data_IF_985428710312
#
_entry.id   IF_985428710312
#
_cell.length_a   1.000
_cell.length_b   1.000
_cell.length_c   1.000
_cell.angle_alpha   90.00
_cell.angle_beta   90.00
_cell.angle_gamma   90.00
#
_symmetry.space_group_name_H-M   'P 1'
#
loop_
_entity.id
_entity.type
_entity.pdbx_description
1 polymer ?
#
# COMPACT_ATOMS: atom_id res chain seq x y z
N UNK A 1 -0.99 26.15 -18.89
CA UNK A 1 -1.85 26.07 -18.98
C UNK A 1 -2.31 23.94 -18.47
N UNK A 2 -1.10 23.32 -19.29
CA UNK A 2 -1.36 21.91 -18.93
C UNK A 2 -0.07 21.40 -17.63
N UNK A 3 0.90 22.47 -17.58
CA UNK A 3 1.16 22.19 -15.92
C UNK A 3 0.83 22.65 -14.94
N UNK A 4 -0.01 23.96 -15.37
CA UNK A 4 -0.93 24.46 -14.29
C UNK A 4 -2.00 23.45 -13.61
N UNK A 5 -2.71 22.46 -14.91
CA UNK A 5 -3.73 21.91 -14.78
C UNK A 5 -2.85 20.27 -13.79
N UNK A 6 -1.59 20.16 -13.54
CA UNK A 6 -0.93 19.13 -13.79
C UNK A 6 -0.61 19.24 -12.17
N UNK A 7 -0.29 20.42 -11.62
CA UNK A 7 0.16 20.97 -10.71
C UNK A 7 -1.17 20.72 -9.54
N UNK A 8 -2.59 21.46 -10.14
CA UNK A 8 -3.82 21.32 -9.64
C UNK A 8 -4.04 20.03 -9.25
N UNK A 9 -3.91 19.21 -10.12
CA UNK A 9 -3.90 17.68 -9.93
C UNK A 9 -3.59 17.32 -8.95
N UNK A 10 -1.61 17.15 -8.95
CA UNK A 10 -1.47 16.43 -8.22
C UNK A 10 -1.17 17.31 -6.92
N UNK A 11 -1.75 18.36 -6.37
CA UNK A 11 -2.10 19.16 -4.83
C UNK A 11 -3.37 18.76 -4.83
N UNK A 12 -4.83 18.43 -5.44
CA UNK A 12 -5.54 17.62 -5.10
C UNK A 12 -5.11 15.92 -4.51
N UNK A 13 -4.31 15.35 -5.63
CA UNK A 13 -4.13 14.29 -4.45
C UNK A 13 -3.34 14.16 -3.13
N UNK A 14 -2.39 15.10 -3.10
CA UNK A 14 -1.82 15.51 -2.19
C UNK A 14 -2.92 15.50 -0.87
N UNK A 15 -3.44 16.74 -1.24
CA UNK A 15 -4.59 17.08 -0.23
C UNK A 15 -5.88 15.78 0.30
N UNK A 16 -5.84 14.85 -0.64
CA UNK A 16 -7.03 13.43 -0.67
C UNK A 16 -5.63 12.74 0.17
N UNK A 17 -4.49 12.18 0.23
CA UNK A 17 -3.91 11.32 0.95
C UNK A 17 -3.62 11.88 2.47
N UNK A 18 -3.59 13.32 2.67
CA UNK A 18 -3.08 13.77 3.74
C UNK A 18 -4.28 13.74 4.82
N UNK A 19 -5.41 13.56 4.58
CA UNK A 19 -7.07 13.74 4.62
C UNK A 19 -7.76 12.19 4.80
N UNK A 20 -6.67 11.72 4.17
CA UNK A 20 -7.27 10.02 4.68
C UNK A 20 -6.25 9.85 5.39
N UNK A 21 -4.99 9.98 6.28
CA UNK A 21 -3.94 9.96 6.84
C UNK A 21 -4.42 10.33 8.17
N UNK A 22 -5.42 11.56 7.80
CA UNK A 22 -5.53 12.66 9.18
C UNK A 22 -7.40 11.98 9.43
N UNK A 23 -8.09 11.53 8.80
CA UNK A 23 -9.27 10.51 9.36
C UNK A 23 -9.03 9.50 9.80
N UNK A 24 -7.52 8.54 9.59
CA UNK A 24 -7.67 7.00 9.87
C UNK A 24 -6.87 7.52 11.42
N UNK A 25 -6.07 8.39 11.93
CA UNK A 25 -5.54 8.54 12.86
C UNK A 25 -6.69 8.95 14.12
N UNK A 26 -7.20 9.37 13.41
CA UNK A 26 -8.35 10.38 14.54
C UNK A 26 -9.43 8.67 14.69
N UNK A 27 -9.71 8.13 13.31
CA UNK A 27 -10.85 6.78 14.24
C UNK A 27 -9.70 6.27 14.91
N UNK A 28 -8.48 5.66 14.37
CA UNK A 28 -8.01 4.51 15.08
C UNK A 28 -7.06 5.05 16.20
N UNK A 29 -7.28 6.16 16.68
CA UNK A 29 -6.72 6.85 18.20
C UNK A 29 -5.28 6.47 18.43
N UNK A 30 -4.46 7.08 17.23
CA UNK A 30 -2.96 6.88 16.66
C UNK A 30 -2.54 5.77 16.15
N UNK A 31 -3.18 5.36 15.40
CA UNK A 31 -3.15 4.47 14.11
C UNK A 31 -1.50 4.17 13.39
N UNK A 32 -1.31 5.55 13.73
CA UNK A 32 -0.27 6.30 12.53
C UNK A 32 1.43 6.27 13.35
N UNK A 33 0.84 5.68 14.63
CA UNK A 33 1.87 6.02 15.66
C UNK A 33 3.36 4.58 15.64
N UNK A 34 3.74 4.05 14.64
CA UNK A 34 3.78 2.89 14.35
C UNK A 34 5.80 3.02 14.25
N UNK A 35 6.07 3.75 14.13
CA UNK A 35 7.82 4.24 14.10
C UNK A 35 8.10 4.38 12.52
N UNK A 36 7.14 4.01 11.75
CA UNK A 36 7.11 4.09 10.51
C UNK A 36 7.88 5.71 10.15
N UNK A 37 8.78 6.13 9.25
CA UNK A 37 8.89 7.30 8.32
C UNK A 37 7.71 7.77 7.73
N UNK A 38 7.07 9.24 8.14
CA UNK A 38 6.07 10.07 7.33
C UNK A 38 6.48 10.04 5.78
N UNK A 39 5.44 9.82 4.79
CA UNK A 39 5.18 9.60 3.80
C UNK A 39 5.56 11.23 3.15
N UNK A 40 6.14 11.65 2.46
CA UNK A 40 5.57 13.16 2.09
C UNK A 40 5.49 12.91 0.50
N UNK A 41 4.00 13.60 0.63
CA UNK A 41 3.05 13.86 -0.57
C UNK A 41 2.81 14.74 -1.08
N UNK A 42 3.90 15.95 -0.08
CA UNK A 42 4.38 17.29 -1.03
C UNK A 42 5.25 17.24 -1.91
N UNK A 43 5.08 16.61 -2.95
CA UNK A 43 5.98 16.38 -4.41
C UNK A 43 4.60 16.29 -5.56
N UNK A 44 5.64 16.20 -7.07
CA UNK A 44 4.63 16.58 -7.60
C UNK A 44 4.21 14.63 -8.17
N UNK A 45 3.37 14.08 -8.76
CA UNK A 45 3.06 12.69 -9.14
C UNK A 45 4.20 12.10 -9.89
N UNK A 46 4.95 12.63 -10.57
CA UNK A 46 6.43 12.03 -11.08
C UNK A 46 7.38 11.79 -9.87
N UNK A 47 7.60 12.92 -9.28
CA UNK A 47 8.61 12.29 -7.91
C UNK A 47 8.04 11.44 -6.97
N UNK A 48 7.08 11.42 -6.81
CA UNK A 48 6.69 10.66 -5.98
C UNK A 48 6.34 8.83 -6.33
N UNK A 49 5.89 8.71 -7.77
CA UNK A 49 5.97 7.39 -8.33
C UNK A 49 7.62 6.91 -8.66
N UNK A 50 8.53 8.41 -8.83
CA UNK A 50 9.85 7.62 -9.02
C UNK A 50 10.14 7.13 -7.93
N UNK A 51 10.40 7.82 -7.10
CA UNK A 51 10.97 7.62 -5.87
C UNK A 51 10.56 6.40 -4.70
N UNK A 52 9.48 5.97 -5.23
CA UNK A 52 8.65 5.19 -4.62
C UNK A 52 8.43 3.52 -5.22
N UNK A 53 8.74 3.76 -6.71
CA UNK A 53 9.07 2.41 -8.11
C UNK A 53 10.46 1.71 -7.38
N UNK A 54 11.62 3.13 -6.63
CA UNK A 54 12.91 2.48 -6.88
C UNK A 54 13.09 1.79 -5.45
N UNK A 55 12.46 2.37 -4.82
CA UNK A 55 12.51 1.56 -3.34
C UNK A 55 11.62 0.36 -3.04
N UNK A 56 10.26 0.67 -3.95
CA UNK A 56 9.48 -0.96 -3.77
C UNK A 56 9.95 -1.90 -4.42
N UNK A 57 10.49 -1.61 -5.83
CA UNK A 57 11.47 -2.61 -6.79
C UNK A 57 12.46 -3.07 -6.27
N UNK A 58 13.52 -2.79 -5.30
CA UNK A 58 14.05 -3.03 -4.43
C UNK A 58 14.13 -3.79 -3.32
N UNK A 59 13.01 -3.38 -2.92
CA UNK A 59 12.27 -4.90 -1.97
C UNK A 59 11.38 -5.96 -2.53
N UNK A 60 11.29 -6.07 -3.66
CA UNK A 60 10.40 -6.66 -4.39
C UNK A 60 11.32 -7.80 -5.39
N UNK A 61 13.24 -7.50 -5.28
CA UNK A 61 13.61 -7.51 -6.12
C UNK A 61 13.97 -9.67 -6.12
N UNK A 62 13.89 -10.48 -6.68
CA UNK A 62 13.86 -11.69 -6.68
C UNK A 62 12.75 -12.31 -6.24
N UNK A 63 11.44 -11.97 -6.50
CA UNK A 63 10.23 -12.60 -6.36
C UNK A 63 9.53 -12.27 -7.58
N UNK A 64 8.07 -13.15 -7.46
CA UNK A 64 7.09 -13.05 -8.50
C UNK A 64 6.48 -11.77 -8.75
N UNK A 65 7.02 -11.09 -7.62
CA UNK A 65 6.04 -9.58 -7.85
C UNK A 65 7.52 -8.06 -8.47
N UNK A 66 8.57 -8.92 -8.45
CA UNK A 66 10.08 -8.26 -9.00
C UNK A 66 9.57 -7.04 -10.31
N UNK A 67 9.99 -5.62 -10.31
CA UNK A 67 9.58 -5.16 -11.38
C UNK A 67 8.14 -4.39 -11.49
N UNK A 68 6.87 -4.53 -10.44
CA UNK A 68 6.17 -4.51 -10.24
C UNK A 68 6.16 -2.97 -9.15
N UNK A 69 6.94 -2.33 -8.65
CA UNK A 69 7.07 -1.32 -7.94
C UNK A 69 6.34 0.08 -8.36
N UNK A 70 6.61 0.35 -9.75
CA UNK A 70 5.84 1.40 -10.21
C UNK A 70 4.55 1.05 -10.46
N UNK A 71 3.62 0.14 -10.58
CA UNK A 71 2.10 -0.29 -10.26
C UNK A 71 1.91 -0.20 -9.02
N UNK A 72 2.66 -0.65 -7.68
CA UNK A 72 2.07 -0.43 -6.47
C UNK A 72 2.53 1.08 -6.43
N UNK A 73 3.25 1.63 -6.74
CA UNK A 73 3.68 3.33 -6.69
C UNK A 73 2.48 4.22 -6.79
N UNK A 74 2.25 3.88 -8.27
CA UNK A 74 1.35 4.68 -9.17
C UNK A 74 -0.68 4.22 -8.13
N UNK A 75 -0.69 3.20 -7.56
CA UNK A 75 -2.03 2.95 -7.13
C UNK A 75 -2.26 3.76 -5.91
N UNK A 76 -0.79 3.66 -5.42
CA UNK A 76 -0.44 4.41 -3.80
C UNK A 76 -1.24 5.70 -4.05
N UNK A 77 -0.22 6.50 -5.28
CA UNK A 77 -0.98 7.90 -5.64
C UNK A 77 -2.27 8.35 -5.41
N UNK A 78 -3.09 7.40 -6.70
CA UNK A 78 -4.60 7.46 -6.80
C UNK A 78 -5.41 6.99 -5.54
N UNK A 79 -4.89 6.65 -5.20
CA UNK A 79 -6.08 6.51 -3.59
C UNK A 79 -5.49 6.83 -2.68
N UNK A 80 -4.29 7.58 -2.43
CA UNK A 80 -4.10 8.34 -1.19
C UNK A 80 -3.85 7.22 -0.08
N UNK A 81 -3.09 6.21 -0.30
CA UNK A 81 -2.48 4.94 1.03
C UNK A 81 -1.24 5.04 0.88
N UNK A 82 -0.54 4.64 2.02
CA UNK A 82 0.90 4.40 2.13
C UNK A 82 1.93 3.38 1.17
N UNK A 83 2.47 3.99 0.33
CA UNK A 83 2.74 3.06 -0.61
C UNK A 83 3.75 1.89 0.04
N UNK A 84 3.80 2.08 1.13
CA UNK A 84 4.71 0.58 2.01
C UNK A 84 3.73 -0.52 1.91
N UNK A 85 2.30 0.14 2.20
CA UNK A 85 1.31 -1.55 2.79
C UNK A 85 1.18 -2.49 2.17
N UNK A 86 0.60 -2.59 1.18
CA UNK A 86 0.48 -3.73 0.26
C UNK A 86 1.84 -4.39 -0.30
N UNK A 87 2.82 -3.79 -0.74
CA UNK A 87 3.89 -4.26 -0.70
C UNK A 87 4.31 -5.23 0.58
N UNK A 88 4.21 -4.66 1.63
CA UNK A 88 4.70 -5.74 2.86
C UNK A 88 3.69 -6.47 3.08
N UNK A 89 2.24 -6.73 2.78
CA UNK A 89 1.16 -7.76 3.16
C UNK A 89 1.23 -8.45 2.44
N UNK A 90 2.24 -8.36 0.68
CA UNK A 90 2.26 -9.28 -0.10
C UNK A 90 3.15 -10.41 0.29
N UNK A 91 4.04 -9.56 1.43
CA UNK A 91 5.15 -10.53 1.91
C UNK A 91 4.79 -11.59 3.13
N UNK A 92 3.97 -11.16 3.72
CA UNK A 92 3.42 -11.46 5.20
C UNK A 92 2.43 -12.72 4.56
N UNK A 93 1.16 -12.34 3.12
CA UNK A 93 0.59 -13.27 3.02
C UNK A 93 0.88 -14.45 2.28
N UNK A 94 1.64 -13.99 1.21
CA UNK A 94 1.89 -15.02 0.22
C UNK A 94 3.88 -14.75 -0.03
N UNK A 95 4.80 -14.50 0.57
CA UNK A 95 6.16 -14.30 0.56
C UNK A 95 6.05 -13.76 -0.82
N UNK A 96 5.74 -12.32 -1.11
CA UNK A 96 6.05 -11.70 -2.00
C UNK A 96 5.25 -12.11 -3.25
N UNK A 97 4.13 -13.05 -3.10
CA UNK A 97 3.82 -13.90 -4.54
C UNK A 97 4.26 -15.07 -4.43
N UNK A 98 5.29 -15.73 -3.95
CA UNK A 98 5.81 -16.95 -4.09
C UNK A 98 4.92 -18.01 -3.94
N UNK A 99 3.76 -18.10 -2.97
CA UNK A 99 3.21 -19.14 -1.98
C UNK A 99 1.34 -18.47 -2.26
N UNK A 100 0.97 -18.53 -3.73
CA UNK A 100 -0.30 -17.86 -3.57
C UNK A 100 -1.60 -19.09 -3.59
N UNK A 101 -2.69 -18.94 -3.35
CA UNK A 101 -3.53 -20.18 -2.99
C UNK A 101 -4.53 -19.99 -4.53
N UNK A 102 -4.21 -19.13 -5.04
CA UNK A 102 -5.03 -17.96 -5.84
C UNK A 102 -4.45 -16.77 -6.84
N UNK A 103 -4.27 -17.75 -8.27
CA UNK A 103 -3.47 -16.61 -9.40
C UNK A 103 -3.78 -15.62 -9.23
N UNK A 104 -2.39 -14.71 -8.78
CA UNK A 104 -2.14 -13.06 -8.91
C UNK A 104 -2.63 -12.88 -7.69
N UNK A 105 -2.74 -13.53 -6.71
CA UNK A 105 -3.42 -12.91 -5.34
C UNK A 105 -2.43 -13.28 -4.17
N UNK A 106 -1.59 -12.16 -4.38
CA UNK A 106 -0.35 -11.90 -3.41
C UNK A 106 -0.80 -12.01 -1.87
N UNK A 107 -1.99 -11.60 -1.78
CA UNK A 107 -2.57 -11.06 -0.29
C UNK A 107 -3.60 -11.64 0.36
N UNK A 108 -3.86 -12.88 0.02
CA UNK A 108 -4.97 -14.06 0.51
C UNK A 108 -6.58 -12.92 0.54
N UNK A 109 -6.78 -12.39 -0.35
CA UNK A 109 -7.46 -11.02 -0.08
C UNK A 109 -9.12 -11.60 -1.20
N UNK A 110 -10.01 -11.23 -0.69
CA UNK A 110 -11.13 -12.09 -1.12
C UNK A 110 -10.97 -13.25 -1.26
N UNK A 111 -10.24 -13.90 -0.41
CA UNK A 111 -10.46 -15.41 -0.31
C UNK A 111 -10.20 -16.16 -1.78
N UNK A 112 -11.14 -16.66 -2.74
CA UNK A 112 -11.23 -17.71 -3.68
C UNK A 112 -11.07 -16.63 -4.84
N UNK A 113 -10.83 -15.51 -4.70
CA UNK A 113 -10.59 -14.82 -6.11
C UNK A 113 -9.12 -14.27 -6.71
N UNK A 114 -9.14 -15.07 -8.25
CA UNK A 114 -8.16 -14.89 -8.85
C UNK A 114 -8.11 -13.80 -9.74
N UNK A 115 -7.13 -13.06 -10.09
CA UNK A 115 -6.75 -12.09 -11.22
C UNK A 115 -5.92 -12.25 -12.68
N UNK A 116 -6.33 -11.76 -13.60
CA UNK A 116 -5.81 -12.06 -14.48
C UNK A 116 -4.19 -11.74 -14.77
N UNK A 117 -3.95 -10.55 -13.91
CA UNK A 117 -2.62 -10.43 -14.02
C UNK A 117 -2.38 -9.65 -12.45
N UNK A 118 -0.68 -9.34 -12.45
CA UNK A 118 -0.36 -8.62 -11.19
C UNK A 118 -0.85 -7.00 -11.12
N UNK A 119 -0.93 -6.38 -12.30
CA UNK A 119 -1.46 -4.96 -12.91
C UNK A 119 -2.59 -5.00 -12.22
N UNK A 120 -3.91 -5.79 -12.26
CA UNK A 120 -5.33 -6.12 -12.29
C UNK A 120 -5.12 -6.07 -10.52
N UNK A 121 -4.50 -6.78 -9.98
CA UNK A 121 -4.59 -7.50 -8.62
C UNK A 121 -4.28 -6.46 -7.61
N UNK A 122 -2.91 -6.06 -8.21
CA UNK A 122 -2.33 -4.84 -7.18
C UNK A 122 -3.31 -3.71 -7.56
N UNK A 123 -3.77 -3.09 -8.45
CA UNK A 123 -4.67 -1.84 -8.30
C UNK A 123 -6.44 -1.89 -7.46
N UNK A 124 -7.02 -3.41 -7.95
CA UNK A 124 -7.55 -4.01 -6.86
C UNK A 124 -7.14 -4.23 -5.43
N UNK A 125 -5.98 -4.84 -4.91
CA UNK A 125 -5.34 -4.57 -3.26
C UNK A 125 -5.43 -2.97 -2.88
N UNK A 126 -5.14 -2.39 -3.55
CA UNK A 126 -4.15 -1.06 -3.25
C UNK A 126 -6.15 -0.05 -3.03
N UNK A 127 -6.68 -0.41 -3.85
CA UNK A 127 -8.19 0.38 -3.82
C UNK A 127 -9.09 0.02 -2.79
N UNK A 128 -9.06 -1.28 -2.43
CA UNK A 128 -9.44 -2.22 -1.55
C UNK A 128 -8.93 -1.50 0.06
N UNK A 129 -7.75 -1.56 -0.02
CA UNK A 129 -7.29 -0.98 1.36
C UNK A 129 -7.49 0.77 1.49
N UNK A 130 -7.77 1.50 0.59
CA UNK A 130 -8.20 2.53 0.75
C UNK A 130 -9.83 2.89 1.49
N UNK A 131 -10.44 1.77 1.22
CA UNK A 131 -11.90 1.50 1.17
C UNK A 131 -12.36 1.11 2.47
N UNK A 132 -11.68 0.61 2.52
CA UNK A 132 -12.00 -0.92 3.93
C UNK A 132 -11.17 -0.70 5.06
N UNK A 133 -10.25 -0.40 4.86
CA UNK A 133 -8.42 -0.82 5.95
C UNK A 133 -8.00 0.75 6.58
N UNK A 134 -7.93 1.16 5.49
CA UNK A 134 -7.41 2.79 5.17
C UNK A 134 -5.79 2.76 4.99
N UNK A 135 -5.22 3.98 5.42
CA UNK A 135 -3.97 4.64 4.88
C UNK A 135 -2.95 4.23 5.50
N UNK A 136 -2.83 3.68 6.54
CA UNK A 136 -1.23 2.55 6.67
C UNK A 136 -1.69 1.50 7.63
N UNK A 137 -0.83 0.52 7.98
CA UNK A 137 -1.15 -0.63 9.18
C UNK A 137 -1.73 0.46 10.25
N UNK A 138 -2.28 -0.22 10.90
CA UNK A 138 -2.79 0.04 12.05
C UNK A 138 -3.26 -1.56 12.98
N UNK A 139 -3.65 -1.52 14.15
CA UNK A 139 -3.62 -2.69 15.07
C UNK A 139 -5.70 -3.23 15.06
N UNK A 140 -6.18 -2.12 14.43
CA UNK A 140 -7.39 -1.45 14.23
C UNK A 140 -7.26 -2.41 12.87
N UNK A 141 -6.74 -2.08 11.70
CA UNK A 141 -7.04 -2.72 10.71
C UNK A 141 -6.40 -4.18 10.45
N UNK A 142 -5.10 -4.50 10.88
CA UNK A 142 -5.03 -5.76 11.37
C UNK A 142 -5.93 -6.45 11.84
N UNK A 143 -6.54 -6.53 12.70
CA UNK A 143 -7.55 -7.50 12.96
C UNK A 143 -8.35 -7.83 11.94
N UNK A 144 -9.18 -6.59 11.57
CA UNK A 144 -10.03 -6.87 10.18
C UNK A 144 -9.46 -7.77 8.96
N UNK A 145 -7.76 -7.41 8.88
CA UNK A 145 -7.34 -8.57 7.65
C UNK A 145 -7.18 -9.80 8.25
N UNK A 146 -6.96 -10.09 9.23
CA UNK A 146 -6.34 -11.57 10.01
C UNK A 146 -7.27 -11.60 11.52
N UNK A 147 -8.03 -11.85 11.59
CA UNK A 147 -8.94 -11.89 13.33
C UNK A 147 -8.18 -13.00 14.19
N UNK A 148 -7.95 -13.84 14.03
CA UNK A 148 -7.37 -14.88 14.84
C UNK A 148 -5.86 -14.67 15.36
N UNK A 149 -4.99 -13.81 14.65
CA UNK A 149 -3.70 -13.23 14.72
C UNK A 149 -3.23 -12.16 14.80
N UNK A 150 -4.06 -11.13 14.64
CA UNK A 150 -3.42 -9.83 14.09
C UNK A 150 -2.35 -9.12 14.86
N UNK A 151 -2.25 -9.92 15.93
CA UNK A 151 -0.95 -9.08 16.67
C UNK A 151 -0.02 -9.38 15.88
N UNK A 152 0.43 -10.62 15.87
CA UNK A 152 1.23 -10.90 14.84
C UNK A 152 1.79 -10.79 13.67
N UNK A 153 0.35 -10.49 12.83
CA UNK A 153 0.47 -10.19 11.39
C UNK A 153 0.30 -8.73 11.50
N UNK A 154 0.77 -8.09 11.96
CA UNK A 154 0.64 -6.26 12.63
C UNK A 154 2.12 -6.16 12.68
N UNK A 155 2.68 -7.02 13.67
CA UNK A 155 3.91 -7.12 14.02
C UNK A 155 5.23 -7.61 12.35
N UNK A 156 4.79 -8.74 11.83
CA UNK A 156 5.40 -8.60 11.12
C UNK A 156 5.04 -8.03 9.62
N UNK A 157 4.18 -7.22 9.52
CA UNK A 157 3.60 -6.79 8.34
C UNK A 157 4.26 -5.46 8.88
N UNK A 158 4.37 -4.61 9.95
CA UNK A 158 5.15 -3.19 9.84
C UNK A 158 6.39 -3.47 9.79
N UNK A 159 7.29 -4.34 10.21
CA UNK A 159 8.26 -4.49 10.00
C UNK A 159 8.97 -4.68 8.93
N UNK A 160 8.38 -5.37 7.86
CA UNK A 160 8.41 -5.08 6.38
C UNK A 160 8.84 -3.62 5.69
N UNK A 161 7.09 -3.15 6.54
CA UNK A 161 6.99 -2.21 5.79
C UNK A 161 8.25 -0.79 6.07
N UNK A 162 8.91 -1.21 7.56
CA UNK A 162 10.13 -0.64 7.44
C UNK A 162 11.74 -0.87 6.89
N UNK A 163 11.07 -2.13 5.80
CA UNK A 163 12.05 -2.39 5.24
C UNK A 163 12.23 -1.36 3.63
N UNK A 164 10.41 -0.93 3.24
CA UNK A 164 10.74 -0.18 2.12
C UNK A 164 10.92 1.38 2.18
#
# INVERSE_FOLDING_TARGET
AAEEAQRAEDLAHTQAALANRDAQLARDEGAGLTGLAEVDWNVSKAEFVGEWTLRIDAYLAGSPLSGYGAMFAEAAWENGVDPRFSPAISNTESTKGLNCFRSHNAWGWMGNTSWGSWNESINAHVQGLAKGYGYTISLVNANKYCPPTYEDWYAKTLAQMQLI
#
